data_IF_125221301460
#
_entry.id   IF_125221301460
#
_cell.length_a   1.000
_cell.length_b   1.000
_cell.length_c   1.000
_cell.angle_alpha   90.00
_cell.angle_beta   90.00
_cell.angle_gamma   90.00
#
_symmetry.space_group_name_H-M   'P 1'
#
loop_
_entity.id
_entity.type
_entity.pdbx_description
1 polymer ?
#
# COMPACT_ATOMS: atom_id res chain seq x y z
N UNK A 1 -38.90 -5.79 -57.93
CA UNK A 1 -37.96 -4.32 -57.34
C UNK A 1 -38.09 -4.18 -55.84
N UNK A 2 -38.26 -5.25 -54.95
CA UNK A 2 -38.66 -4.59 -53.48
C UNK A 2 -37.27 -4.60 -52.79
N UNK A 3 -35.76 -5.03 -53.40
CA UNK A 3 -34.54 -5.41 -52.47
C UNK A 3 -33.68 -3.79 -52.61
N UNK A 4 -34.12 -2.86 -53.30
CA UNK A 4 -33.33 -1.54 -53.32
C UNK A 4 -33.76 -0.78 -51.90
N UNK A 5 -35.47 -0.91 -52.04
CA UNK A 5 -35.77 -0.01 -50.86
C UNK A 5 -35.26 -0.51 -49.46
N UNK A 6 -35.04 -1.82 -49.37
CA UNK A 6 -34.75 -2.37 -48.35
C UNK A 6 -32.78 -2.41 -48.09
N UNK A 7 -32.08 -2.70 -49.12
CA UNK A 7 -30.83 -2.24 -49.16
C UNK A 7 -30.26 -0.79 -48.95
N UNK A 8 -31.34 0.18 -49.38
CA UNK A 8 -31.37 1.82 -49.01
C UNK A 8 -31.45 1.99 -47.05
N UNK A 9 -32.31 1.28 -46.92
CA UNK A 9 -32.90 1.59 -45.01
C UNK A 9 -31.81 0.74 -44.02
N UNK A 10 -31.17 -0.43 -44.91
CA UNK A 10 -30.41 -1.09 -44.21
C UNK A 10 -28.99 -0.32 -44.03
N UNK A 11 -28.75 0.60 -45.20
CA UNK A 11 -27.44 1.25 -45.50
C UNK A 11 -27.32 2.46 -44.63
N UNK A 12 -28.57 3.39 -44.61
CA UNK A 12 -29.21 4.42 -43.52
C UNK A 12 -29.16 4.12 -42.01
N UNK A 13 -29.88 2.88 -41.80
CA UNK A 13 -29.77 2.04 -40.26
C UNK A 13 -28.27 1.98 -39.85
N UNK A 14 -27.34 1.38 -40.91
CA UNK A 14 -25.96 1.15 -40.62
C UNK A 14 -24.84 2.60 -40.20
N UNK A 15 -25.35 3.57 -40.74
CA UNK A 15 -24.61 4.85 -40.79
C UNK A 15 -25.48 5.45 -39.60
N UNK A 16 -26.42 5.00 -39.14
CA UNK A 16 -26.96 5.54 -37.65
C UNK A 16 -26.50 5.07 -36.51
N UNK A 17 -26.52 3.33 -36.93
CA UNK A 17 -25.35 2.77 -36.07
C UNK A 17 -24.23 3.18 -35.39
N UNK A 18 -23.19 3.47 -36.95
CA UNK A 18 -21.93 4.10 -36.95
C UNK A 18 -21.80 5.10 -36.16
N UNK A 19 -22.44 6.00 -36.74
CA UNK A 19 -22.82 7.71 -35.99
C UNK A 19 -23.05 7.15 -34.23
N UNK A 20 -23.87 6.67 -33.94
CA UNK A 20 -24.18 6.58 -32.44
C UNK A 20 -22.86 6.19 -31.81
N UNK A 21 -22.35 4.80 -32.25
CA UNK A 21 -20.85 4.51 -31.85
C UNK A 21 -20.03 5.16 -31.62
N UNK A 22 -19.80 5.74 -32.84
CA UNK A 22 -18.80 6.53 -33.54
C UNK A 22 -18.56 8.19 -32.62
N UNK A 23 -19.71 8.93 -32.58
CA UNK A 23 -20.01 10.44 -32.48
C UNK A 23 -20.58 10.74 -31.21
N UNK A 24 -21.85 9.82 -31.06
CA UNK A 24 -22.70 9.86 -29.66
C UNK A 24 -22.26 9.07 -28.52
N UNK A 25 -21.72 7.92 -28.50
CA UNK A 25 -21.29 7.54 -27.26
C UNK A 25 -19.81 8.30 -26.79
N UNK A 26 -19.10 8.45 -27.83
CA UNK A 26 -17.74 9.18 -26.85
C UNK A 26 -18.08 10.47 -26.82
N UNK A 27 -19.03 10.87 -27.93
CA UNK A 27 -19.44 12.60 -27.06
C UNK A 27 -19.98 12.52 -25.51
N UNK A 28 -20.87 11.35 -25.05
CA UNK A 28 -21.62 11.21 -23.89
C UNK A 28 -20.87 10.90 -22.86
N UNK A 29 -19.70 10.01 -23.35
CA UNK A 29 -18.61 9.39 -22.53
C UNK A 29 -17.54 10.89 -21.69
N UNK A 30 -17.52 11.32 -22.78
CA UNK A 30 -16.09 12.20 -22.34
C UNK A 30 -16.94 13.66 -21.46
N UNK A 31 -18.59 13.74 -21.92
CA UNK A 31 -19.34 14.95 -21.33
C UNK A 31 -19.42 14.16 -19.46
N UNK A 32 -19.78 12.70 -19.22
CA UNK A 32 -20.01 12.05 -18.15
C UNK A 32 -18.12 12.23 -17.31
N UNK A 33 -17.90 11.96 -17.83
CA UNK A 33 -16.00 12.01 -17.69
C UNK A 33 -15.85 13.19 -16.92
N UNK A 34 -16.03 14.50 -17.57
CA UNK A 34 -16.35 15.74 -17.40
C UNK A 34 -16.67 16.17 -16.16
N UNK A 35 -17.93 15.67 -16.08
CA UNK A 35 -18.65 16.05 -14.99
C UNK A 35 -18.19 15.25 -13.87
N UNK A 36 -18.03 13.65 -13.61
CA UNK A 36 -17.19 13.04 -12.73
C UNK A 36 -16.05 13.86 -12.36
N UNK A 37 -15.23 14.08 -13.18
CA UNK A 37 -14.01 15.28 -12.77
C UNK A 37 -14.40 16.24 -12.09
N UNK A 38 -15.61 17.26 -12.37
CA UNK A 38 -15.79 18.04 -11.61
C UNK A 38 -16.32 18.13 -10.41
N UNK A 39 -16.70 16.95 -10.01
CA UNK A 39 -17.41 16.49 -9.10
C UNK A 39 -16.15 16.44 -8.06
N UNK A 40 -15.24 15.38 -8.44
CA UNK A 40 -13.56 15.34 -7.57
C UNK A 40 -13.34 16.29 -6.82
N UNK A 41 -13.09 16.26 -5.49
CA UNK A 41 -12.24 17.27 -4.75
C UNK A 41 -10.57 17.40 -5.24
N UNK A 42 -9.90 16.32 -5.65
CA UNK A 42 -9.08 16.76 -6.40
C UNK A 42 -8.71 15.54 -7.82
N UNK A 43 -8.58 15.83 -9.08
CA UNK A 43 -8.63 15.30 -10.04
C UNK A 43 -7.46 14.74 -9.97
N UNK A 44 -7.09 13.79 -9.30
CA UNK A 44 -5.60 13.07 -9.35
C UNK A 44 -5.61 11.85 -11.19
N UNK A 45 -4.72 12.18 -11.32
CA UNK A 45 -4.36 10.91 -12.49
C UNK A 45 -3.35 10.16 -11.74
N UNK A 46 -4.07 9.08 -11.38
CA UNK A 46 -3.08 8.44 -9.58
C UNK A 46 -2.02 7.52 -10.88
N UNK A 47 -1.93 7.50 -11.69
CA UNK A 47 -1.02 6.31 -12.28
C UNK A 47 -0.17 7.05 -12.51
N UNK A 48 0.28 8.58 -12.60
CA UNK A 48 1.52 9.80 -13.08
C UNK A 48 1.52 10.13 -11.43
N UNK A 49 0.98 9.70 -10.15
CA UNK A 49 1.87 10.25 -9.08
C UNK A 49 2.69 9.54 -9.05
N UNK A 50 4.05 10.37 -8.49
CA UNK A 50 5.37 9.89 -8.45
C UNK A 50 5.69 9.99 -7.01
N UNK A 51 5.12 11.02 -6.10
CA UNK A 51 5.53 11.12 -5.15
C UNK A 51 4.41 11.40 -4.03
N UNK A 52 4.38 11.30 -2.74
CA UNK A 52 3.31 11.66 -1.73
C UNK A 52 3.65 12.17 -0.25
N UNK A 53 3.34 13.13 0.34
CA UNK A 53 3.61 12.63 1.73
C UNK A 53 2.29 13.55 2.36
N UNK A 54 2.54 12.88 3.85
CA UNK A 54 1.35 13.61 4.88
C UNK A 54 2.20 14.34 5.75
N UNK A 55 1.43 15.50 5.98
CA UNK A 55 1.92 16.03 7.23
C UNK A 55 1.06 16.88 7.73
N UNK A 56 0.64 16.22 9.35
CA UNK A 56 -0.15 16.82 10.15
C UNK A 56 0.31 17.07 11.95
N UNK A 57 -0.26 16.38 12.36
CA UNK A 57 0.37 16.80 13.99
C UNK A 57 1.21 15.24 14.42
N UNK A 58 1.48 14.17 13.70
CA UNK A 58 2.68 13.01 13.91
C UNK A 58 4.08 13.32 13.03
N UNK A 59 4.50 12.42 12.87
CA UNK A 59 5.83 12.66 12.09
C UNK A 59 5.44 12.70 10.65
N UNK A 60 5.99 13.56 10.10
CA UNK A 60 5.84 13.35 8.31
C UNK A 60 6.05 12.53 7.89
N UNK A 61 5.06 11.62 6.57
CA UNK A 61 5.39 10.84 6.18
C UNK A 61 5.35 10.89 4.81
N UNK A 62 6.47 10.59 3.80
CA UNK A 62 6.95 10.67 2.24
C UNK A 62 6.57 9.24 1.94
N UNK A 63 6.51 9.05 0.76
CA UNK A 63 6.72 7.70 -0.17
C UNK A 63 6.83 8.44 -1.68
N UNK A 64 7.57 7.39 -2.32
CA UNK A 64 8.43 7.42 -3.43
C UNK A 64 7.83 6.07 -4.42
N UNK A 65 7.66 6.61 -5.44
CA UNK A 65 7.49 5.32 -6.39
C UNK A 65 8.83 5.54 -7.68
N UNK A 66 9.37 4.51 -6.55
CA UNK A 66 11.00 3.84 -7.69
C UNK A 66 10.59 3.16 -9.28
N UNK A 67 9.26 2.32 -9.44
CA UNK A 67 9.04 1.38 -10.22
C UNK A 67 7.14 1.56 -10.28
N UNK A 68 6.92 0.70 -11.39
CA UNK A 68 5.55 0.61 -11.95
C UNK A 68 4.59 -0.51 -10.23
N UNK A 69 4.18 -0.04 -9.23
CA UNK A 69 3.55 -1.12 -7.93
C UNK A 69 4.73 -1.27 -7.39
N UNK A 70 5.82 0.01 -7.20
CA UNK A 70 6.90 -0.41 -6.40
C UNK A 70 7.18 0.60 -5.33
N UNK A 71 6.49 1.11 -4.42
CA UNK A 71 6.92 2.65 -3.00
C UNK A 71 7.81 2.36 -2.24
N UNK A 72 8.31 3.22 -2.13
CA UNK A 72 9.62 3.41 -0.86
C UNK A 72 9.10 4.37 -0.21
N UNK A 73 9.30 4.17 1.50
CA UNK A 73 9.14 5.04 2.55
C UNK A 73 10.48 6.37 2.38
N UNK A 74 10.37 7.20 2.52
CA UNK A 74 11.42 8.42 2.13
C UNK A 74 11.66 9.12 3.56
N UNK A 75 10.47 9.37 4.36
CA UNK A 75 10.25 9.72 5.47
C UNK A 75 9.28 8.85 6.57
N UNK A 76 9.52 8.87 7.66
CA UNK A 76 11.02 9.57 8.91
C UNK A 76 12.10 9.03 8.19
N UNK A 77 12.29 8.01 7.40
CA UNK A 77 13.72 6.72 7.08
C UNK A 77 13.30 5.83 5.98
N UNK A 78 14.26 5.73 5.26
CA UNK A 78 14.32 5.24 3.76
C UNK A 78 13.90 3.89 4.23
N UNK A 79 12.91 3.34 4.06
CA UNK A 79 11.87 1.55 4.27
C UNK A 79 11.14 0.73 2.97
N UNK A 80 11.49 -0.19 2.69
CA UNK A 80 10.19 -0.64 2.08
C UNK A 80 9.01 -0.28 2.50
N UNK A 81 8.21 0.50 1.21
CA UNK A 81 6.73 1.04 1.37
C UNK A 81 5.96 -0.33 0.75
N UNK A 82 4.71 -0.53 1.68
CA UNK A 82 3.56 -1.30 1.26
C UNK A 82 2.62 -0.45 -0.12
N UNK A 83 3.25 -1.00 -1.37
CA UNK A 83 2.52 -0.54 -2.71
C UNK A 83 1.01 -0.61 -2.78
N UNK A 84 0.39 -1.60 -1.87
CA UNK A 84 -1.10 -1.38 -2.06
C UNK A 84 -1.70 -0.69 -0.97
N UNK A 85 -1.07 -0.57 0.19
CA UNK A 85 -1.50 0.69 1.09
C UNK A 85 -1.56 1.69 0.30
N UNK A 86 -0.15 2.08 -0.07
CA UNK A 86 0.02 3.52 -0.80
C UNK A 86 -0.87 3.82 -2.46
N UNK A 87 -1.23 3.08 -3.38
CA UNK A 87 -2.29 2.85 -4.18
C UNK A 87 -3.60 3.15 -3.85
N UNK A 88 -3.76 2.27 -2.81
CA UNK A 88 -5.19 2.35 -2.46
C UNK A 88 -5.84 3.54 -1.85
N UNK A 89 -4.41 4.46 -1.09
CA UNK A 89 -4.74 5.41 -0.56
C UNK A 89 -4.96 6.57 -1.41
N UNK A 90 -3.66 6.64 -2.70
CA UNK A 90 -3.81 7.71 -3.95
C UNK A 90 -5.19 7.47 -4.42
N UNK A 91 -6.18 6.09 -4.18
CA UNK A 91 -6.91 6.07 -4.87
C UNK A 91 -8.54 6.41 -4.22
N UNK A 92 -8.55 6.50 -2.82
CA UNK A 92 -8.89 6.86 -2.22
C UNK A 92 -9.06 8.53 -2.30
N UNK A 93 -8.17 9.38 -2.04
CA UNK A 93 -8.13 10.34 -2.30
C UNK A 93 -8.49 10.72 -3.73
N UNK A 94 -8.49 10.69 -4.86
CA UNK A 94 -8.78 10.70 -6.29
C UNK A 94 -10.53 10.29 -6.31
N UNK A 95 -10.87 9.61 -5.39
CA UNK A 95 -12.58 9.22 -5.67
C UNK A 95 -13.20 10.15 -4.51
N UNK A 96 -12.69 10.94 -3.68
CA UNK A 96 -13.37 11.90 -3.08
C UNK A 96 -13.99 12.76 -3.77
N UNK A 97 -15.15 13.08 -3.37
CA UNK A 97 -16.18 13.84 -4.42
C UNK A 97 -16.94 14.72 -3.05
N UNK A 98 -16.60 16.13 -3.71
CA UNK A 98 -17.30 17.16 -2.97
C UNK A 98 -18.41 17.03 -3.08
N UNK A 99 -19.21 17.38 -1.67
CA UNK A 99 -20.31 17.56 -1.52
C UNK A 99 -21.16 18.72 -2.21
N UNK A 100 -20.10 20.21 -1.59
CA UNK A 100 -20.68 21.38 -1.97
C UNK A 100 -19.45 22.16 -2.56
N UNK A 101 -19.58 23.28 -3.12
CA UNK A 101 -18.54 24.42 -2.63
C UNK A 101 -18.87 25.19 -1.52
N UNK A 102 -18.41 25.61 0.04
CA UNK A 102 -18.82 25.98 0.55
C UNK A 102 -18.85 27.43 0.54
N UNK A 103 -17.54 28.14 0.44
CA UNK A 103 -16.99 29.22 -0.04
C UNK A 103 -16.09 29.70 -1.39
N UNK A 104 -16.20 30.30 -2.18
CA UNK A 104 -15.48 30.35 -3.30
C UNK A 104 -14.08 30.84 -2.84
N UNK A 105 -14.34 32.56 -1.92
CA UNK A 105 -13.58 33.53 -1.61
C UNK A 105 -13.36 33.70 -0.49
N UNK A 106 -13.26 32.95 0.76
CA UNK A 106 -13.12 32.83 2.33
C UNK A 106 -11.80 34.49 2.81
N UNK A 107 -12.81 34.93 3.20
CA UNK A 107 -11.57 35.65 3.74
C UNK A 107 -10.65 35.25 5.42
N UNK A 108 -11.30 34.10 5.88
CA UNK A 108 -11.24 33.69 7.04
C UNK A 108 -10.73 31.94 6.88
N UNK A 109 -9.67 31.96 6.81
CA UNK A 109 -9.73 30.38 6.76
C UNK A 109 -9.31 29.14 7.87
N UNK A 110 -9.42 29.97 9.14
CA UNK A 110 -9.18 28.96 10.73
C UNK A 110 -10.71 28.85 10.87
N UNK A 111 -11.82 29.77 10.40
CA UNK A 111 -13.35 29.18 10.38
C UNK A 111 -13.35 27.59 10.19
N UNK A 112 -12.17 26.87 9.53
CA UNK A 112 -12.65 26.05 8.75
C UNK A 112 -11.61 25.16 8.96
N UNK A 113 -10.45 25.37 9.72
CA UNK A 113 -9.42 24.86 10.00
C UNK A 113 -8.77 24.44 9.31
N UNK A 114 -8.54 25.58 8.55
CA UNK A 114 -7.72 25.45 7.39
C UNK A 114 -6.10 26.46 7.26
N UNK A 115 -6.29 27.25 8.34
CA UNK A 115 -5.27 28.14 8.54
C UNK A 115 -3.91 27.07 9.25
N UNK A 116 -4.65 26.14 10.05
CA UNK A 116 -3.94 25.17 10.85
C UNK A 116 -4.42 23.78 10.55
N UNK A 117 -4.02 23.29 9.07
CA UNK A 117 -5.22 21.96 8.74
C UNK A 117 -4.57 20.74 9.45
N UNK A 118 -5.92 19.47 9.65
CA UNK A 118 -5.60 18.83 10.49
C UNK A 118 -4.60 17.67 9.81
N UNK A 119 -4.64 17.50 8.24
CA UNK A 119 -3.74 16.94 7.53
C UNK A 119 -3.55 17.97 5.96
N UNK A 120 -2.44 17.61 5.83
CA UNK A 120 -1.79 18.16 4.34
C UNK A 120 -1.26 16.64 3.99
N UNK A 121 -1.91 16.76 2.61
CA UNK A 121 -1.54 15.76 1.96
C UNK A 121 -0.72 16.23 0.30
N UNK A 122 0.17 16.08 0.24
CA UNK A 122 0.78 16.50 -0.91
C UNK A 122 1.52 15.97 -1.72
N UNK A 123 0.93 15.70 -3.00
CA UNK A 123 1.47 15.47 -4.27
C UNK A 123 2.55 15.52 -5.32
N UNK A 124 3.34 15.23 -5.95
CA UNK A 124 4.05 15.44 -6.91
C UNK A 124 3.87 14.21 -8.02
N UNK A 125 3.93 14.44 -9.64
CA UNK A 125 3.46 13.76 -10.90
C UNK A 125 4.64 14.10 -11.40
N UNK A 126 5.07 13.20 -12.44
CA UNK A 126 5.56 12.77 -13.36
C UNK A 126 6.18 14.22 -14.49
N UNK A 127 5.22 15.10 -14.63
CA UNK A 127 5.59 16.02 -15.08
C UNK A 127 6.24 16.94 -14.24
N UNK A 128 6.62 16.67 -12.95
CA UNK A 128 6.85 17.85 -11.87
C UNK A 128 5.68 19.21 -11.68
N UNK A 129 5.06 18.34 -12.02
CA UNK A 129 3.02 19.14 -11.74
C UNK A 129 3.33 18.76 -9.89
N UNK A 130 2.82 19.96 -9.26
CA UNK A 130 2.82 19.37 -7.28
C UNK A 130 1.49 20.29 -7.04
N UNK A 131 0.75 19.49 -6.52
CA UNK A 131 -0.64 19.99 -6.03
C UNK A 131 -0.76 19.38 -4.33
N UNK A 132 -1.26 20.16 -3.48
CA UNK A 132 -1.51 20.26 -1.92
C UNK A 132 -2.90 20.23 -1.82
N UNK A 133 -3.47 18.62 -1.10
CA UNK A 133 -5.06 19.28 -0.62
C UNK A 133 -4.68 19.31 0.92
N UNK A 134 -5.51 20.48 1.49
CA UNK A 134 -5.34 20.46 3.02
C UNK A 134 -6.80 20.13 3.35
N UNK A 135 -6.97 19.47 4.69
CA UNK A 135 -7.64 19.26 5.42
C UNK A 135 -7.96 19.32 6.79
N UNK A 136 -9.27 20.37 6.58
CA UNK A 136 -9.23 20.97 8.40
C UNK A 136 -10.22 20.48 9.05
N UNK A 137 -11.07 21.36 9.79
CA UNK A 137 -12.01 20.91 10.93
C UNK A 137 -13.31 19.97 10.24
N UNK A 138 -14.28 19.10 10.82
CA UNK A 138 -15.27 18.36 10.75
C UNK A 138 -16.43 19.61 11.16
N UNK A 139 -17.23 19.76 10.08
CA UNK A 139 -18.33 20.24 10.00
C UNK A 139 -19.37 20.18 11.17
N UNK A 140 -19.71 21.20 11.87
CA UNK A 140 -20.38 21.32 13.00
C UNK A 140 -22.02 20.42 12.92
N UNK A 141 -22.27 19.99 11.70
CA UNK A 141 -23.23 19.19 11.54
C UNK A 141 -23.24 17.51 11.35
N UNK A 142 -21.63 17.55 11.54
CA UNK A 142 -21.06 15.86 11.17
C UNK A 142 -20.45 15.22 9.86
N UNK A 143 -20.10 14.58 10.28
CA UNK A 143 -20.11 13.53 9.25
C UNK A 143 -19.69 13.91 7.35
N UNK A 144 -18.79 15.48 7.59
CA UNK A 144 -18.15 16.11 6.94
C UNK A 144 -16.70 16.70 7.21
N UNK A 145 -16.18 16.81 6.18
CA UNK A 145 -14.94 17.62 6.52
C UNK A 145 -14.62 18.55 5.62
N UNK A 146 -13.99 20.00 5.84
CA UNK A 146 -13.86 20.91 4.96
C UNK A 146 -12.19 21.01 4.48
N UNK A 147 -12.34 21.03 2.41
CA UNK A 147 -11.25 20.76 2.03
C UNK A 147 -10.82 21.95 1.42
N UNK A 148 -9.56 22.08 1.34
CA UNK A 148 -9.32 22.77 0.03
C UNK A 148 -7.85 22.80 -0.87
N UNK A 149 -7.66 22.95 -1.77
CA UNK A 149 -6.47 22.64 -2.50
C UNK A 149 -5.95 23.65 -2.56
N UNK A 150 -4.51 23.80 -2.06
CA UNK A 150 -3.66 24.86 -2.24
C UNK A 150 -3.50 25.76 -3.14
N UNK A 151 -3.44 25.62 -4.53
CA UNK A 151 -3.81 26.07 -5.78
C UNK A 151 -5.03 26.95 -5.56
N UNK A 152 -6.10 26.72 -5.10
CA UNK A 152 -7.40 27.17 -4.92
C UNK A 152 -7.75 28.08 -3.93
N UNK A 153 -8.54 28.95 -4.10
CA UNK A 153 -9.23 29.92 -2.64
C UNK A 153 -10.32 29.10 -2.09
N UNK A 154 -10.90 28.57 -3.21
CA UNK A 154 -12.24 27.78 -2.40
C UNK A 154 -12.38 26.77 -1.59
N UNK A 155 -13.20 26.56 -0.36
CA UNK A 155 -13.21 26.01 0.58
C UNK A 155 -14.12 24.73 0.19
N UNK A 156 -14.16 23.79 0.18
CA UNK A 156 -15.34 22.83 -0.16
C UNK A 156 -15.21 21.83 0.90
N UNK A 157 -16.54 21.05 0.95
CA UNK A 157 -16.94 19.63 2.14
C UNK A 157 -17.09 18.69 1.02
N UNK A 158 -16.69 17.69 1.69
CA UNK A 158 -17.05 16.47 1.44
C UNK A 158 -17.39 15.36 2.69
N UNK A 159 -18.15 14.25 2.38
CA UNK A 159 -18.41 13.39 3.08
C UNK A 159 -17.21 12.40 3.64
N UNK A 160 -16.72 12.73 4.89
CA UNK A 160 -15.56 12.07 5.12
C UNK A 160 -15.24 12.46 6.95
N UNK A 161 -14.44 11.27 7.37
CA UNK A 161 -14.19 11.61 8.48
C UNK A 161 -12.56 11.61 9.21
N UNK A 162 -12.15 12.46 9.97
CA UNK A 162 -10.44 12.38 10.24
C UNK A 162 -9.89 11.00 10.63
N UNK A 163 -10.85 10.17 10.87
CA UNK A 163 -10.30 8.85 11.35
C UNK A 163 -10.11 8.19 9.70
N UNK A 164 -10.23 8.59 8.54
CA UNK A 164 -9.92 8.17 7.17
C UNK A 164 -8.74 8.10 6.86
N UNK A 165 -7.99 9.70 7.39
CA UNK A 165 -6.90 9.92 7.13
C UNK A 165 -5.84 9.74 7.72
N UNK A 166 -6.16 9.20 9.17
CA UNK A 166 -5.12 9.05 10.36
C UNK A 166 -4.24 7.94 9.93
N UNK A 167 -3.46 8.01 8.86
CA UNK A 167 -2.06 6.93 8.60
C UNK A 167 -0.91 7.09 9.01
N UNK A 168 -0.49 5.77 9.43
CA UNK A 168 0.76 6.08 10.44
C UNK A 168 2.34 5.44 9.39
N UNK A 169 2.88 5.31 10.16
CA UNK A 169 4.29 5.37 9.26
C UNK A 169 4.16 3.37 9.15
N UNK A 170 3.71 2.96 10.02
CA UNK A 170 3.02 1.16 10.03
C UNK A 170 2.37 1.08 8.86
N UNK A 171 0.85 1.83 8.33
CA UNK A 171 0.38 1.65 7.72
C UNK A 171 0.95 1.23 6.28
N UNK A 172 1.89 2.36 6.20
CA UNK A 172 2.56 2.58 4.76
C UNK A 172 4.25 1.67 4.35
N UNK A 173 4.31 0.97 5.83
CA UNK A 173 5.31 0.51 5.53
C UNK A 173 5.67 -1.24 5.34
N UNK A 174 6.42 -2.01 4.43
CA UNK A 174 6.05 -2.89 4.00
C UNK A 174 6.53 -4.33 5.28
N UNK A 175 5.15 -5.29 5.70
CA UNK A 175 5.17 -6.03 6.65
C UNK A 175 5.29 -7.20 6.24
N UNK A 176 5.63 -7.33 5.35
CA UNK A 176 6.12 -8.82 4.96
C UNK A 176 7.18 -9.28 5.19
N UNK A 177 7.17 -10.34 6.30
CA UNK A 177 8.31 -11.31 6.78
C UNK A 177 9.41 -11.55 6.28
N UNK A 178 9.25 -12.53 5.18
CA UNK A 178 10.14 -13.49 4.02
C UNK A 178 9.02 -13.08 2.56
N UNK A 179 9.92 -12.69 1.72
CA UNK A 179 9.78 -13.05 0.68
C UNK A 179 10.02 -13.77 -0.63
N UNK A 180 9.38 -15.02 -0.36
CA UNK A 180 9.92 -16.43 -1.48
C UNK A 180 8.98 -16.97 -1.62
N UNK A 181 9.21 -17.75 -2.94
CA UNK A 181 8.02 -18.92 -3.54
C UNK A 181 8.42 -20.05 -2.89
N UNK A 182 7.35 -20.13 -2.01
CA UNK A 182 7.33 -21.72 -1.60
C UNK A 182 7.57 -23.04 -2.36
N UNK A 183 7.53 -23.03 -4.18
CA UNK A 183 8.30 -23.93 -4.66
C UNK A 183 9.47 -24.58 -4.48
N UNK A 184 10.26 -22.67 -4.95
CA UNK A 184 11.13 -22.88 -4.91
C UNK A 184 12.71 -23.20 -4.16
N UNK A 185 12.11 -23.13 -2.62
CA UNK A 185 12.48 -23.68 -1.41
C UNK A 185 13.39 -25.17 -1.91
N UNK A 186 14.20 -25.26 -1.21
CA UNK A 186 15.27 -26.48 -1.31
C UNK A 186 16.06 -26.34 -0.08
N UNK A 187 15.85 -26.00 0.76
CA UNK A 187 16.65 -26.32 1.73
C UNK A 187 16.10 -25.34 2.81
N UNK A 188 15.78 -25.65 4.01
CA UNK A 188 15.47 -25.19 5.37
C UNK A 188 16.09 -25.58 6.38
N UNK A 189 16.76 -24.51 6.97
CA UNK A 189 17.52 -24.74 8.49
C UNK A 189 16.75 -23.99 9.67
N UNK A 190 16.56 -25.11 10.46
CA UNK A 190 15.60 -24.09 12.19
C UNK A 190 16.62 -24.77 13.01
N UNK A 191 17.66 -23.35 13.11
CA UNK A 191 18.73 -23.83 14.31
C UNK A 191 17.92 -23.03 15.69
N UNK A 192 18.52 -23.88 16.36
CA UNK A 192 18.12 -23.21 17.74
C UNK A 192 19.17 -24.36 18.82
N UNK A 193 18.90 -23.89 20.52
CA UNK A 193 20.09 -24.34 20.92
C UNK A 193 20.31 -25.95 21.31
N UNK A 194 18.58 -26.64 21.20
CA UNK A 194 18.31 -28.21 21.15
C UNK A 194 17.79 -28.43 19.66
N UNK A 195 18.37 -29.82 19.10
CA UNK A 195 17.34 -30.48 18.65
C UNK A 195 17.21 -29.76 17.26
N UNK A 196 19.03 -28.88 16.27
CA UNK A 196 18.94 -28.36 15.19
C UNK A 196 18.19 -29.20 14.00
N UNK A 197 17.45 -28.39 13.55
CA UNK A 197 16.73 -29.01 12.16
C UNK A 197 17.25 -28.79 10.98
N UNK A 198 17.26 -29.74 10.13
CA UNK A 198 17.79 -29.25 8.54
C UNK A 198 16.61 -30.42 7.57
N UNK A 199 16.42 -29.12 6.87
CA UNK A 199 15.44 -30.53 5.62
C UNK A 199 15.85 -29.72 4.43
N UNK A 200 16.23 -30.67 3.28
CA UNK A 200 16.80 -30.99 2.09
C UNK A 200 15.86 -31.63 0.93
N UNK A 201 15.42 -31.07 0.39
CA UNK A 201 14.76 -31.26 -0.94
C UNK A 201 15.77 -31.98 -2.38
N UNK A 202 15.41 -33.54 -2.40
CA UNK A 202 16.10 -34.20 -3.34
C UNK A 202 15.14 -34.61 -3.91
N UNK A 203 15.22 -33.99 -5.54
CA UNK A 203 14.18 -34.11 -6.15
C UNK A 203 12.57 -33.46 -6.27
N UNK A 204 11.85 -34.41 -6.11
CA UNK A 204 10.01 -34.36 -5.37
C UNK A 204 10.28 -34.72 -3.89
N UNK A 205 11.19 -35.40 -3.32
CA UNK A 205 11.46 -35.83 -1.60
C UNK A 205 11.96 -35.07 -0.84
N UNK A 206 11.32 -34.62 0.69
CA UNK A 206 12.35 -33.89 1.95
C UNK A 206 13.20 -35.18 2.25
N UNK A 207 14.13 -34.82 2.73
CA UNK A 207 15.11 -35.57 3.62
C UNK A 207 14.94 -34.42 4.96
N UNK A 208 15.17 -34.98 5.75
CA UNK A 208 14.87 -34.27 7.44
C UNK A 208 16.30 -35.13 8.08
N UNK A 209 17.46 -34.03 8.37
CA UNK A 209 18.64 -34.72 9.17
C UNK A 209 19.00 -33.92 10.28
N UNK A 210 19.51 -34.18 11.27
CA UNK A 210 19.92 -33.21 12.63
C UNK A 210 20.20 -34.59 13.87
N UNK A 211 19.76 -34.88 14.75
CA UNK A 211 19.37 -35.59 15.72
C UNK A 211 18.64 -36.83 15.11
N UNK A 212 17.37 -36.45 14.20
CA UNK A 212 16.76 -37.81 13.55
C UNK A 212 17.23 -37.56 12.23
N UNK A 213 16.99 -38.45 11.18
CA UNK A 213 16.52 -38.70 9.67
C UNK A 213 15.97 -39.19 9.52
N UNK A 214 14.89 -38.94 8.81
CA UNK A 214 13.71 -39.26 8.18
C UNK A 214 13.32 -38.56 7.26
N UNK A 215 12.51 -39.12 6.36
CA UNK A 215 11.30 -38.67 5.46
C UNK A 215 10.17 -37.23 5.66
N UNK A 216 11.01 -36.21 5.17
CA UNK A 216 10.07 -35.39 5.13
C UNK A 216 8.56 -35.74 4.86
N UNK A 217 7.90 -34.89 5.42
CA UNK A 217 6.20 -34.69 4.69
C UNK A 217 5.97 -34.13 4.20
N UNK A 218 5.97 -33.81 2.26
CA UNK A 218 5.89 -32.84 1.95
C UNK A 218 4.49 -31.94 2.40
N UNK A 219 3.19 -32.17 2.71
CA UNK A 219 2.29 -31.61 3.01
C UNK A 219 2.12 -30.15 4.34
N UNK A 220 3.23 -31.22 5.46
CA UNK A 220 3.28 -30.51 6.47
C UNK A 220 4.39 -29.57 6.15
N UNK A 221 5.25 -29.63 5.23
CA UNK A 221 6.90 -28.65 4.66
C UNK A 221 5.71 -27.47 4.55
N UNK A 222 5.00 -27.87 3.22
CA UNK A 222 3.74 -26.69 2.61
C UNK A 222 2.97 -25.88 3.30
N UNK A 223 2.68 -26.91 4.14
CA UNK A 223 1.98 -25.66 5.25
C UNK A 223 2.49 -24.66 6.29
N UNK A 224 4.11 -25.21 6.66
CA UNK A 224 4.53 -24.35 7.15
C UNK A 224 4.98 -23.59 6.32
N UNK A 225 5.97 -23.63 5.33
CA UNK A 225 6.33 -22.20 4.69
C UNK A 225 5.56 -21.65 4.26
N UNK A 226 3.84 -21.87 3.89
CA UNK A 226 2.66 -20.96 3.57
C UNK A 226 2.24 -20.00 4.66
N UNK A 227 2.50 -21.08 6.15
CA UNK A 227 2.50 -20.14 7.25
C UNK A 227 3.51 -19.07 7.53
N UNK A 228 4.47 -19.04 6.99
CA UNK A 228 5.79 -18.21 7.24
C UNK A 228 5.71 -17.20 5.84
N UNK A 229 5.16 -17.87 4.63
CA UNK A 229 5.09 -16.47 3.15
C UNK A 229 3.85 -15.42 3.94
N UNK A 230 2.40 -15.99 4.21
CA UNK A 230 1.25 -14.90 5.11
C UNK A 230 1.53 -14.52 6.32
N UNK A 231 2.49 -14.83 7.30
CA UNK A 231 3.03 -14.12 8.19
C UNK A 231 3.40 -12.62 7.96
N UNK A 232 3.39 -11.70 8.65
CA UNK A 232 3.19 -10.26 9.04
C UNK A 232 3.96 -9.71 10.15
N UNK A 233 4.55 -8.65 10.06
CA UNK A 233 5.32 -7.48 11.16
C UNK A 233 4.05 -7.61 11.61
N UNK A 234 4.32 -7.39 13.01
CA UNK A 234 3.00 -6.82 13.60
C UNK A 234 3.66 -5.37 14.48
N UNK A 235 4.67 -5.37 14.83
CA UNK A 235 5.30 -4.15 15.44
C UNK A 235 6.47 -3.58 14.83
N UNK A 236 6.96 -2.42 14.30
CA UNK A 236 8.59 -2.42 14.34
C UNK A 236 8.84 -1.56 15.26
N UNK A 237 9.40 -2.13 16.29
CA UNK A 237 9.75 -2.21 17.29
C UNK A 237 11.46 -0.48 17.53
N UNK A 238 12.20 -1.33 16.94
CA UNK A 238 13.65 -0.65 16.76
C UNK A 238 14.18 -0.66 15.63
N UNK A 239 14.62 0.90 14.95
CA UNK A 239 15.12 0.75 13.61
C UNK A 239 16.35 0.56 13.82
N UNK A 240 17.27 1.04 14.82
CA UNK A 240 18.85 0.81 14.81
C UNK A 240 19.14 0.77 16.49
N UNK A 241 18.71 -0.76 17.45
CA UNK A 241 19.31 -0.98 18.67
C UNK A 241 20.56 -0.99 18.83
N UNK A 242 20.71 -0.24 19.88
CA UNK A 242 22.19 -0.01 20.21
C UNK A 242 22.52 -1.64 20.67
N UNK A 243 21.89 -2.62 21.44
CA UNK A 243 22.26 -3.99 21.51
C UNK A 243 21.29 -5.09 21.20
N UNK A 244 21.28 -6.06 20.66
CA UNK A 244 20.57 -6.93 20.32
C UNK A 244 20.23 -8.52 21.38
N UNK A 245 21.14 -8.27 22.64
CA UNK A 245 21.14 -8.91 23.50
C UNK A 245 19.59 -8.25 24.01
N UNK A 246 19.56 -7.41 24.21
CA UNK A 246 18.05 -7.02 25.01
C UNK A 246 16.51 -7.91 24.98
N UNK A 247 16.99 -7.74 23.35
CA UNK A 247 15.75 -8.48 22.54
C UNK A 247 15.82 -10.06 22.39
N UNK A 248 16.88 -10.44 22.89
CA UNK A 248 17.06 -12.04 23.13
C UNK A 248 18.04 -12.83 21.54
N UNK A 249 18.31 -11.72 20.74
CA UNK A 249 18.13 -12.16 19.11
C UNK A 249 20.05 -11.55 19.16
N UNK A 250 20.90 -11.84 20.02
CA UNK A 250 22.71 -12.34 20.12
C UNK A 250 22.79 -13.19 21.10
N UNK A 251 22.58 -14.18 21.42
CA UNK A 251 22.27 -14.66 20.36
C UNK A 251 20.77 -15.31 20.22
N UNK A 252 20.46 -15.47 18.62
CA UNK A 252 18.75 -15.80 18.98
C UNK A 252 18.79 -17.36 19.26
N UNK A 253 17.34 -17.24 19.68
CA UNK A 253 16.66 -18.54 20.25
C UNK A 253 16.51 -19.56 19.19
N UNK A 254 15.97 -18.79 18.43
CA UNK A 254 15.66 -19.36 16.93
C UNK A 254 16.09 -19.03 15.93
N UNK A 255 16.72 -19.64 14.86
CA UNK A 255 17.42 -19.05 13.49
C UNK A 255 16.47 -19.96 12.32
N UNK A 256 15.71 -18.84 11.54
CA UNK A 256 15.28 -20.16 10.28
C UNK A 256 15.92 -19.48 9.09
N UNK A 257 16.64 -20.12 8.73
CA UNK A 257 17.27 -20.37 6.82
C UNK A 257 16.27 -20.87 5.88
N UNK A 258 15.69 -20.19 5.04
CA UNK A 258 15.44 -20.96 3.68
C UNK A 258 16.15 -20.66 2.30
N UNK A 259 16.30 -21.63 1.93
CA UNK A 259 17.94 -21.92 0.97
C UNK A 259 17.09 -21.88 -0.61
N UNK A 260 17.06 -20.93 -1.16
CA UNK A 260 16.87 -21.38 -2.88
C UNK A 260 17.48 -20.62 -3.82
N UNK A 261 17.31 -21.07 -5.12
CA UNK A 261 18.16 -20.66 -6.49
C UNK A 261 19.63 -19.81 -6.10
N UNK A 262 20.37 -20.89 -5.12
CA UNK A 262 21.50 -20.01 -4.32
C UNK A 262 21.66 -18.93 -3.83
N UNK A 263 20.54 -18.32 -3.46
CA UNK A 263 20.16 -17.65 -2.16
C UNK A 263 19.33 -18.00 -0.92
N UNK A 264 19.52 -17.36 -0.10
CA UNK A 264 18.80 -17.77 1.73
C UNK A 264 18.42 -15.92 2.32
N UNK A 265 16.59 -16.58 2.67
CA UNK A 265 16.62 -15.71 3.42
C UNK A 265 16.67 -16.10 5.13
N UNK A 266 16.98 -15.18 6.14
CA UNK A 266 17.17 -15.30 7.41
C UNK A 266 15.68 -14.59 8.41
N UNK A 267 15.24 -15.52 9.26
CA UNK A 267 14.48 -15.00 10.26
C UNK A 267 15.08 -15.52 11.53
N UNK A 268 15.50 -14.28 12.17
CA UNK A 268 15.94 -14.91 13.90
C UNK A 268 15.06 -14.49 14.83
N UNK A 269 14.55 -15.00 15.81
CA UNK A 269 13.62 -15.07 16.61
C UNK A 269 14.37 -14.99 18.33
N UNK A 270 14.20 -14.29 19.12
CA UNK A 270 14.85 -13.97 20.29
C UNK A 270 13.82 -13.54 21.29
N UNK A 271 13.39 -13.05 22.45
CA UNK A 271 12.87 -12.98 23.56
C UNK A 271 11.31 -13.17 23.04
N UNK A 272 10.12 -13.78 24.15
CA UNK A 272 8.93 -13.73 23.84
C UNK A 272 8.29 -11.51 24.52
N UNK A 273 7.91 -11.10 23.83
CA UNK A 273 6.79 -10.25 24.19
C UNK A 273 5.42 -10.47 24.83
N UNK A 274 5.47 -10.52 26.04
CA UNK A 274 3.86 -11.21 26.70
C UNK A 274 2.94 -10.49 26.19
N UNK A 275 2.21 -11.62 25.34
CA UNK A 275 0.86 -11.03 24.61
C UNK A 275 1.11 -10.93 23.36
N UNK A 276 2.27 -10.54 22.88
CA UNK A 276 2.33 -9.58 21.19
C UNK A 276 3.09 -10.31 20.61
N UNK A 277 4.08 -11.68 21.10
CA UNK A 277 5.18 -12.04 20.29
C UNK A 277 6.25 -12.39 20.32
N UNK A 278 7.23 -12.51 19.47
CA UNK A 278 8.31 -12.70 19.38
C UNK A 278 9.10 -11.04 18.76
N UNK A 279 10.40 -10.72 19.64
CA UNK A 279 11.43 -10.00 18.82
C UNK A 279 11.85 -10.67 17.84
N UNK A 280 12.09 -9.82 16.69
CA UNK A 280 12.78 -10.59 15.34
C UNK A 280 13.42 -9.77 14.82
N UNK A 281 14.04 -10.47 13.79
CA UNK A 281 15.02 -9.76 12.73
C UNK A 281 15.10 -10.46 11.06
N UNK A 282 14.75 -9.86 10.46
CA UNK A 282 14.72 -10.13 8.98
C UNK A 282 16.40 -10.25 8.33
N UNK A 283 17.23 -11.37 7.39
CA UNK A 283 18.23 -10.93 6.48
C UNK A 283 19.35 -9.96 7.99
N UNK A 284 19.58 -9.98 9.50
CA UNK A 284 20.51 -9.79 9.71
C UNK A 284 20.14 -8.01 9.51
N UNK A 285 19.22 -7.83 8.95
CA UNK A 285 18.80 -6.25 8.95
C UNK A 285 19.01 -5.76 10.35
N UNK A 286 19.03 -4.09 10.48
CA UNK A 286 19.52 -3.16 12.32
C UNK A 286 17.95 -3.27 12.43
N UNK A 287 16.94 -3.35 12.00
CA UNK A 287 15.49 -3.25 12.51
C UNK A 287 15.04 -4.16 13.13
N UNK A 288 14.62 -4.32 14.52
CA UNK A 288 13.90 -4.98 15.24
C UNK A 288 12.35 -5.14 14.91
N UNK A 289 11.68 -6.21 14.85
CA UNK A 289 10.43 -6.37 14.68
C UNK A 289 9.96 -7.16 16.05
N UNK A 290 8.56 -6.84 15.86
CA UNK A 290 7.84 -7.93 16.47
C UNK A 290 6.50 -8.93 15.67
#
# INVERSE_FOLDING_TARGET
>A
MKFRGTALMASVFLGLVLYYFFVDLPAEQKEKNKQEQAEKLLPLEEDKVVEFSLTGKGEPIALKREALHNWKLTLPFPASGDSTEAEAFISEIADLKKTRTVEEYPKDFSIYGLSSPFLKIHFKFENNIEETLLIGNESPLGGHLYFKRESQPAVMMAASSQSSFEKSIYSFRDKTLLNFNTGSIQHIQILREKNPLELKKTGQAWEISGDIRAQGNKDAIMNFLQAIQFSRVAEFIDEAPDSLESYGLNPPKLKLVLGFDGESQTLSLGNLMDGKGYFGRINDSRNIIL
#
